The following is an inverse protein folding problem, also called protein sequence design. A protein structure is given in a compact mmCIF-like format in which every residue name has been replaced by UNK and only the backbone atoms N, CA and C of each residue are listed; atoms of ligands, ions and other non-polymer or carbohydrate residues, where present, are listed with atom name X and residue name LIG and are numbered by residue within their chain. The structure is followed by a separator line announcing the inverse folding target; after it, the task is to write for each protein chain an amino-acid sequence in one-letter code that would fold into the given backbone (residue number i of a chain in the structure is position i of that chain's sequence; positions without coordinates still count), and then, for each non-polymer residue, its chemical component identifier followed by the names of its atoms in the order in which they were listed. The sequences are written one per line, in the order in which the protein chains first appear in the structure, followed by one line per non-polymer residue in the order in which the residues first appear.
data_IF_278693738869
#
_entry.id   IF_278693738869
#
_cell.length_a   1.000
_cell.length_b   1.000
_cell.length_c   1.000
_cell.angle_alpha   90.00
_cell.angle_beta   90.00
_cell.angle_gamma   90.00
#
_symmetry.space_group_name_H-M   'P 1'
#
loop_
_entity.id
_entity.type
_entity.pdbx_description
1 polymer ?
#
# COMPACT_ATOMS: atom_id res chain seq x y z
N UNK A 1 -20.07 46.09 26.58
CA UNK A 1 -19.17 47.08 25.23
C UNK A 1 -17.85 46.79 25.71
N UNK A 2 -17.34 45.82 25.22
CA UNK A 2 -15.68 46.15 24.97
C UNK A 2 -15.36 44.90 24.06
N UNK A 3 -15.21 45.29 22.96
CA UNK A 3 -14.14 43.93 22.24
C UNK A 3 -13.07 43.90 22.15
N UNK A 4 -13.22 42.58 22.83
CA UNK A 4 -11.11 41.58 22.76
C UNK A 4 -11.68 40.58 21.48
N UNK A 5 -10.74 41.41 20.10
CA UNK A 5 -9.76 40.35 19.06
C UNK A 5 -8.25 39.87 19.48
N UNK A 6 -8.05 38.81 18.83
CA UNK A 6 -7.17 38.58 18.01
C UNK A 6 -6.97 37.54 19.17
N UNK A 7 -5.94 36.37 17.98
CA UNK A 7 -5.37 35.95 16.89
C UNK A 7 -4.83 34.51 16.90
N UNK A 8 -4.97 33.36 16.06
CA UNK A 8 -3.95 32.93 15.80
C UNK A 8 -4.36 31.79 14.25
N UNK A 9 -4.27 32.53 13.19
CA UNK A 9 -3.65 32.24 11.49
C UNK A 9 -2.13 31.48 11.70
N UNK A 10 -2.50 30.38 11.20
CA UNK A 10 -0.99 29.66 10.61
C UNK A 10 -1.03 29.21 10.09
N UNK A 11 -0.53 30.03 8.66
CA UNK A 11 -0.15 29.61 7.04
C UNK A 11 1.45 29.47 7.19
N UNK A 12 2.04 28.24 6.38
CA UNK A 12 2.93 27.94 5.96
C UNK A 12 2.80 27.98 4.50
N UNK A 13 3.78 28.79 3.93
CA UNK A 13 4.09 28.60 2.08
C UNK A 13 5.12 30.09 2.22
N UNK A 14 6.54 29.59 1.84
CA UNK A 14 6.95 30.35 1.05
C UNK A 14 8.69 30.27 1.14
N UNK A 15 9.05 29.75 0.26
CA UNK A 15 10.54 29.57 -0.05
C UNK A 15 11.21 30.88 0.19
N UNK A 16 12.67 31.11 0.35
CA UNK A 16 14.02 31.79 -0.46
C UNK A 16 14.98 31.05 -0.16
N UNK A 17 15.59 31.18 -1.28
CA UNK A 17 17.09 30.99 -1.86
C UNK A 17 17.97 31.87 -1.37
N UNK A 18 19.70 31.33 -1.38
CA UNK A 18 20.87 31.80 -1.33
C UNK A 18 20.93 32.95 0.03
N UNK A 19 22.45 32.99 1.30
CA UNK A 19 23.67 32.25 0.49
C UNK A 19 24.42 31.95 0.97
N UNK A 20 25.97 31.32 0.96
CA UNK A 20 26.99 30.65 1.17
C UNK A 20 27.57 31.24 3.19
N UNK A 21 28.15 30.04 3.92
CA UNK A 21 29.26 30.47 4.42
C UNK A 21 29.85 28.96 4.63
N UNK A 22 30.94 28.74 4.58
CA UNK A 22 31.89 27.58 4.71
C UNK A 22 32.28 27.21 6.10
N UNK A 23 32.00 26.12 6.47
CA UNK A 23 32.31 25.31 7.48
C UNK A 23 32.53 23.77 6.87
N UNK A 24 33.87 23.22 6.08
CA UNK A 24 34.34 21.99 6.18
C UNK A 24 33.97 21.32 7.17
N UNK A 25 33.39 19.60 7.61
CA UNK A 25 33.44 19.01 7.80
C UNK A 25 33.28 17.23 7.49
N UNK A 26 34.41 16.66 7.42
CA UNK A 26 33.96 15.34 6.89
C UNK A 26 33.58 14.85 7.66
N UNK A 27 32.70 13.77 7.06
CA UNK A 27 31.82 13.15 7.25
C UNK A 27 31.49 11.85 6.24
N UNK A 28 31.85 10.85 5.99
CA UNK A 28 31.78 9.54 5.42
C UNK A 28 30.71 9.15 4.61
N UNK A 29 29.87 9.50 3.51
CA UNK A 29 29.06 9.13 2.61
C UNK A 29 29.17 7.68 2.63
N UNK A 30 28.40 6.38 2.68
CA UNK A 30 28.91 5.33 2.18
C UNK A 30 27.92 5.31 1.16
N UNK A 31 28.15 5.52 -0.32
CA UNK A 31 27.71 5.33 -1.64
C UNK A 31 26.85 3.48 -1.45
N UNK A 32 25.52 3.10 -1.10
CA UNK A 32 25.31 1.70 -1.30
C UNK A 32 24.93 1.61 -3.12
N UNK A 33 25.68 1.29 -3.80
CA UNK A 33 25.43 0.72 -4.77
C UNK A 33 24.88 -0.17 -5.02
N UNK A 34 23.70 -0.56 -5.61
CA UNK A 34 23.50 -2.23 -5.79
C UNK A 34 23.50 -2.22 -7.46
N UNK A 35 24.46 -3.17 -7.37
CA UNK A 35 25.09 -3.56 -9.00
C UNK A 35 23.94 -4.63 -9.72
N UNK A 36 23.44 -4.13 -10.57
CA UNK A 36 22.63 -5.23 -11.57
C UNK A 36 23.73 -5.93 -12.11
N UNK A 37 23.56 -7.03 -12.23
CA UNK A 37 24.27 -7.70 -13.03
C UNK A 37 23.79 -7.45 -14.81
N UNK A 38 24.77 -7.79 -15.34
CA UNK A 38 24.63 -7.38 -16.76
C UNK A 38 23.60 -8.58 -17.71
N UNK A 39 23.86 -7.52 -18.81
CA UNK A 39 23.02 -8.57 -19.94
C UNK A 39 23.74 -9.01 -20.99
N UNK A 40 23.57 -10.06 -21.60
CA UNK A 40 23.86 -11.06 -22.16
C UNK A 40 22.98 -11.42 -23.23
N UNK A 41 23.39 -10.85 -24.71
CA UNK A 41 23.66 -11.63 -25.69
C UNK A 41 22.61 -12.55 -26.52
N UNK A 42 21.70 -11.95 -27.54
CA UNK A 42 22.12 -12.36 -28.61
C UNK A 42 21.31 -14.28 -28.95
N UNK A 43 20.67 -14.60 -29.14
CA UNK A 43 20.13 -15.39 -30.36
C UNK A 43 19.12 -15.31 -31.16
N UNK A 44 19.62 -15.18 -32.90
CA UNK A 44 18.37 -15.00 -33.88
C UNK A 44 17.86 -16.40 -33.64
N UNK A 45 16.55 -16.56 -33.98
CA UNK A 45 16.09 -18.23 -34.55
C UNK A 45 14.29 -17.98 -35.03
N UNK A 46 14.72 -18.15 -36.52
CA UNK A 46 13.42 -18.11 -37.62
C UNK A 46 12.31 -19.03 -36.61
N UNK A 47 10.34 -18.74 -36.91
CA UNK A 47 9.71 -19.39 -38.02
C UNK A 47 8.45 -18.79 -38.19
N UNK A 48 7.62 -18.61 -39.17
CA UNK A 48 6.70 -17.83 -39.20
C UNK A 48 5.40 -19.11 -38.78
N UNK A 49 4.90 -18.85 -37.72
CA UNK A 49 3.81 -20.16 -38.04
C UNK A 49 2.18 -19.41 -38.10
N UNK A 50 1.22 -20.18 -38.84
CA UNK A 50 0.55 -19.86 -39.50
C UNK A 50 -0.75 -19.45 -38.41
N UNK A 51 -1.56 -18.38 -38.60
CA UNK A 51 -2.50 -17.86 -38.34
C UNK A 51 -3.80 -18.64 -37.98
N UNK A 52 -3.86 -19.52 -36.85
CA UNK A 52 -5.13 -20.44 -36.37
C UNK A 52 -6.38 -19.65 -36.09
N UNK A 53 -7.19 -19.06 -36.42
CA UNK A 53 -8.40 -18.20 -35.96
C UNK A 53 -9.00 -18.95 -34.67
N UNK A 54 -8.31 -18.30 -33.41
CA UNK A 54 -9.04 -18.55 -32.44
C UNK A 54 -10.54 -18.33 -32.02
N UNK A 55 -11.21 -19.19 -32.00
CA UNK A 55 -12.50 -19.18 -31.86
C UNK A 55 -12.67 -18.74 -30.13
N UNK A 56 -13.55 -17.56 -30.25
CA UNK A 56 -13.50 -17.14 -29.05
C UNK A 56 -14.48 -18.11 -28.15
N UNK A 57 -14.10 -18.69 -27.17
CA UNK A 57 -15.41 -19.28 -26.00
C UNK A 57 -16.50 -18.76 -26.21
N UNK A 58 -17.45 -18.54 -26.15
CA UNK A 58 -18.63 -17.84 -25.68
C UNK A 58 -18.70 -17.79 -24.06
N UNK A 59 -19.31 -16.48 -23.76
CA UNK A 59 -18.80 -15.52 -22.93
C UNK A 59 -19.45 -16.52 -21.29
N UNK A 60 -19.14 -17.09 -20.73
CA UNK A 60 -20.48 -17.98 -19.70
C UNK A 60 -21.69 -17.09 -19.23
N UNK A 61 -23.43 -17.14 -19.88
CA UNK A 61 -24.08 -16.37 -19.34
C UNK A 61 -24.54 -16.91 -17.65
N UNK A 62 -24.41 -15.99 -16.85
CA UNK A 62 -24.53 -16.25 -15.41
C UNK A 62 -26.38 -15.90 -15.34
N UNK A 63 -27.25 -17.33 -15.45
CA UNK A 63 -28.62 -17.08 -14.96
C UNK A 63 -29.17 -16.58 -14.14
N UNK A 64 -28.49 -16.35 -13.07
CA UNK A 64 -28.44 -15.89 -11.70
C UNK A 64 -29.05 -14.56 -11.17
N UNK A 65 -30.34 -14.23 -10.90
CA UNK A 65 -30.71 -12.87 -10.28
C UNK A 65 -29.11 -11.74 -10.07
N UNK A 66 -28.52 -10.99 -10.94
CA UNK A 66 -27.29 -10.34 -10.22
C UNK A 66 -27.79 -9.10 -9.29
N UNK A 67 -29.00 -8.91 -8.75
CA UNK A 67 -29.13 -8.28 -7.87
C UNK A 67 -28.99 -8.31 -6.39
N UNK A 68 -28.48 -9.11 -5.83
CA UNK A 68 -27.64 -9.62 -4.70
C UNK A 68 -25.95 -9.86 -4.28
N UNK A 69 -25.59 -9.36 -5.60
CA UNK A 69 -24.52 -9.26 -4.95
C UNK A 69 -23.43 -8.34 -4.55
N UNK A 70 -22.22 -8.42 -4.02
CA UNK A 70 -21.96 -7.01 -2.92
C UNK A 70 -21.23 -6.40 -4.03
N UNK A 71 -21.09 -4.96 -4.00
CA UNK A 71 -20.87 -3.79 -4.23
C UNK A 71 -19.50 -3.13 -4.31
N UNK A 72 -18.44 -2.56 -4.31
CA UNK A 72 -17.47 -1.41 -3.91
C UNK A 72 -17.98 -0.44 -3.81
N UNK A 73 -18.02 0.43 -3.21
CA UNK A 73 -17.55 1.83 -3.43
C UNK A 73 -16.21 2.59 -3.29
N UNK A 74 -15.54 3.17 -3.88
CA UNK A 74 -14.24 3.14 -3.41
C UNK A 74 -14.08 4.79 -3.49
N UNK A 75 -14.10 5.37 -2.54
CA UNK A 75 -13.67 7.05 -2.40
C UNK A 75 -11.92 7.51 -2.45
N UNK A 76 -11.56 8.30 -3.07
CA UNK A 76 -10.44 9.26 -2.98
C UNK A 76 -10.97 10.30 -1.95
N UNK A 77 -9.88 9.88 -0.75
CA UNK A 77 -10.01 10.86 0.25
C UNK A 77 -9.00 12.14 0.21
N UNK A 78 -7.82 11.15 -0.29
CA UNK A 78 -6.69 12.69 -1.13
C UNK A 78 -6.39 12.06 -2.13
N UNK A 79 -5.62 13.42 -3.08
CA UNK A 79 -4.89 12.94 -4.00
C UNK A 79 -4.57 14.41 -4.62
N UNK A 80 -3.43 14.40 -5.33
CA UNK A 80 -2.98 15.53 -5.96
C UNK A 80 -3.10 15.47 -7.36
N UNK A 81 -4.35 14.63 -8.17
CA UNK A 81 -4.69 14.58 -9.20
C UNK A 81 -5.68 14.43 -9.90
N UNK A 82 -6.63 13.37 -8.99
CA UNK A 82 -8.06 13.35 -8.68
C UNK A 82 -8.87 13.79 -7.78
N UNK A 83 -10.07 15.13 -8.19
CA UNK A 83 -10.86 15.42 -7.26
C UNK A 83 -10.90 14.53 -6.10
N UNK A 84 -10.26 15.09 -4.61
CA UNK A 84 -11.18 15.01 -3.67
C UNK A 84 -12.89 14.54 -3.47
N UNK A 85 -13.22 12.88 -3.09
CA UNK A 85 -14.23 12.66 -3.44
C UNK A 85 -15.11 11.92 -4.44
N UNK A 86 -13.98 12.06 -5.15
CA UNK A 86 -14.46 10.78 -6.44
C UNK A 86 -15.09 9.31 -5.88
N UNK A 87 -16.02 9.15 -6.25
CA UNK A 87 -16.22 7.47 -6.36
C UNK A 87 -16.51 7.08 -7.33
N UNK A 88 -15.47 5.63 -6.84
CA UNK A 88 -15.93 4.72 -8.01
C UNK A 88 -16.23 3.33 -7.64
N UNK A 89 -17.57 3.09 -8.27
CA UNK A 89 -18.39 2.17 -7.67
C UNK A 89 -17.90 0.89 -9.13
N UNK A 90 -17.50 -0.49 -8.23
CA UNK A 90 -16.83 -1.28 -7.86
C UNK A 90 -18.02 -2.67 -8.49
N UNK A 91 -18.75 -3.25 -9.63
CA UNK A 91 -19.80 -4.54 -8.79
C UNK A 91 -18.58 -5.72 -9.47
N UNK A 92 -19.95 -6.93 -9.49
CA UNK A 92 -18.88 -8.36 -9.99
C UNK A 92 -18.15 -8.36 -10.55
N UNK A 93 -18.67 -7.92 -11.79
CA UNK A 93 -17.39 -7.34 -13.22
C UNK A 93 -16.92 -6.42 -13.50
N UNK A 94 -16.68 -5.77 -12.84
CA UNK A 94 -15.72 -4.32 -12.43
C UNK A 94 -15.94 -3.22 -12.44
N UNK A 95 -15.35 -2.09 -12.91
CA UNK A 95 -15.56 -0.92 -12.02
C UNK A 95 -16.83 -0.32 -13.95
N UNK A 96 -17.70 0.05 -13.08
CA UNK A 96 -19.01 0.82 -13.92
C UNK A 96 -18.60 1.63 -14.62
N UNK A 97 -18.87 1.76 -15.67
CA UNK A 97 -18.74 2.51 -17.21
C UNK A 97 -16.99 2.63 -17.16
N UNK A 98 -16.38 1.79 -16.87
CA UNK A 98 -15.37 1.39 -17.79
C UNK A 98 -15.19 1.23 -18.84
N UNK A 99 -13.89 2.01 -19.34
CA UNK A 99 -13.90 1.72 -20.56
C UNK A 99 -13.16 0.62 -21.10
N UNK A 100 -12.61 -0.07 -20.26
CA UNK A 100 -11.76 -1.37 -20.63
C UNK A 100 -12.70 -2.46 -21.03
N UNK A 101 -13.99 -2.12 -20.22
CA UNK A 101 -15.64 -3.45 -20.53
C UNK A 101 -15.07 -4.66 -21.07
N UNK A 102 -13.87 -5.36 -19.79
CA UNK A 102 -13.71 -6.67 -20.22
C UNK A 102 -14.73 -7.58 -19.44
N UNK A 103 -15.23 -7.18 -18.30
CA UNK A 103 -15.95 -7.90 -17.51
C UNK A 103 -15.69 -9.19 -16.97
N UNK A 104 -14.31 -9.43 -16.31
CA UNK A 104 -13.61 -10.40 -16.27
C UNK A 104 -13.18 -10.83 -14.35
N UNK A 105 -14.00 -10.21 -13.60
CA UNK A 105 -14.30 -9.95 -12.52
C UNK A 105 -12.89 -9.37 -11.98
N UNK A 106 -12.63 -8.18 -12.77
CA UNK A 106 -11.04 -6.96 -12.17
C UNK A 106 -10.80 -5.99 -12.17
N UNK A 107 -10.50 -4.92 -11.63
CA UNK A 107 -10.67 -3.62 -12.19
C UNK A 107 -9.34 -3.58 -11.58
N UNK A 108 -8.56 -3.07 -12.75
CA UNK A 108 -6.95 -2.45 -12.71
C UNK A 108 -7.17 -1.07 -13.02
N UNK A 109 -6.41 -0.72 -11.76
CA UNK A 109 -5.89 1.23 -11.82
C UNK A 109 -4.66 1.39 -11.93
N UNK A 110 -4.02 2.39 -12.87
CA UNK A 110 -2.74 2.70 -12.60
C UNK A 110 -2.61 3.62 -13.64
N UNK A 111 -1.79 4.18 -13.93
CA UNK A 111 -1.14 5.59 -14.72
C UNK A 111 -1.64 6.23 -16.06
N UNK A 112 -1.38 4.88 -16.91
CA UNK A 112 -1.57 3.85 -18.61
C UNK A 112 -2.73 3.68 -18.79
N UNK A 113 -3.32 4.81 -19.92
CA UNK A 113 -4.76 4.11 -20.59
C UNK A 113 -4.37 3.13 -21.17
N UNK A 114 -3.88 3.29 -22.45
CA UNK A 114 -3.66 2.14 -23.49
C UNK A 114 -2.12 1.70 -23.66
N UNK A 115 -1.32 0.88 -23.96
CA UNK A 115 -0.46 -0.17 -24.65
C UNK A 115 -1.06 -0.87 -25.86
N UNK A 116 -0.21 -0.72 -27.04
CA UNK A 116 -0.75 -1.55 -28.27
C UNK A 116 -1.99 -1.75 -28.22
N UNK A 117 -2.87 -0.47 -28.39
CA UNK A 117 -4.17 -0.27 -28.96
C UNK A 117 -5.15 -1.22 -28.07
N UNK A 118 -4.79 -1.49 -26.70
CA UNK A 118 -5.88 -1.94 -25.89
C UNK A 118 -5.88 -1.12 -24.84
N UNK A 119 -6.71 -0.87 -24.19
CA UNK A 119 -7.05 -0.16 -22.84
C UNK A 119 -6.55 -1.03 -21.52
N UNK A 120 -5.59 -0.70 -20.68
CA UNK A 120 -4.77 -1.36 -19.87
C UNK A 120 -5.60 -1.39 -18.65
N UNK A 121 -6.30 -0.19 -17.91
CA UNK A 121 -6.80 -0.26 -16.55
C UNK A 121 -8.45 0.69 -17.06
N UNK A 122 -9.04 -0.05 -15.59
CA UNK A 122 -10.59 1.12 -15.83
C UNK A 122 -10.67 2.44 -15.18
N UNK A 123 -9.53 2.17 -14.56
CA UNK A 123 -9.13 4.07 -13.77
C UNK A 123 -7.90 4.42 -13.47
N UNK A 124 -8.13 5.49 -14.18
CA UNK A 124 -6.88 6.04 -14.57
C UNK A 124 -6.19 7.34 -13.51
N UNK A 125 -5.45 7.11 -13.08
CA UNK A 125 -4.67 8.30 -12.12
C UNK A 125 -3.28 9.01 -12.86
N UNK A 126 -3.25 9.68 -13.48
CA UNK A 126 -1.96 10.08 -14.08
C UNK A 126 -1.01 10.97 -13.18
N UNK A 127 -0.23 9.84 -12.57
CA UNK A 127 0.61 10.44 -11.17
C UNK A 127 1.95 9.25 -11.40
N UNK A 128 1.94 8.84 -13.04
CA UNK A 128 3.44 8.18 -13.38
C UNK A 128 4.60 8.19 -12.58
N UNK A 129 4.92 10.31 -12.45
CA UNK A 129 5.90 10.91 -11.82
C UNK A 129 5.98 10.71 -10.17
N UNK A 130 4.66 10.49 -9.54
CA UNK A 130 4.46 10.32 -7.99
C UNK A 130 4.56 9.17 -7.54
N UNK A 131 4.89 7.91 -8.73
CA UNK A 131 4.83 6.83 -7.63
C UNK A 131 3.28 5.77 -8.36
N UNK A 132 2.76 6.32 -9.54
CA UNK A 132 1.69 5.36 -9.52
C UNK A 132 2.25 4.54 -10.94
N UNK A 133 2.78 3.27 -10.58
CA UNK A 133 2.80 2.69 -12.09
C UNK A 133 1.73 2.36 -13.08
N UNK A 134 2.19 1.92 -14.14
CA UNK A 134 1.18 1.90 -15.24
C UNK A 134 0.02 1.26 -14.89
N UNK A 135 0.18 0.07 -14.55
CA UNK A 135 -0.78 -0.98 -14.11
C UNK A 135 -0.22 -1.13 -12.01
N UNK A 136 -1.24 -0.34 -11.64
CA UNK A 136 -0.13 -0.36 -10.03
C UNK A 136 -0.42 -1.34 -9.14
N UNK A 137 -2.13 -1.66 -9.47
CA UNK A 137 -3.01 -2.38 -8.58
C UNK A 137 -4.15 -3.26 -9.07
N UNK A 138 -4.68 -3.92 -8.85
CA UNK A 138 -5.83 -4.99 -9.08
C UNK A 138 -6.95 -4.87 -8.04
N UNK A 139 -8.46 -4.86 -8.66
CA UNK A 139 -9.23 -5.34 -7.61
C UNK A 139 -9.98 -6.30 -8.21
N UNK A 140 -9.88 -7.39 -7.38
CA UNK A 140 -10.76 -8.82 -8.03
C UNK A 140 -11.91 -9.37 -7.07
N UNK A 141 -12.41 -9.65 -7.69
CA UNK A 141 -14.07 -10.46 -7.81
C UNK A 141 -13.83 -11.70 -7.20
N UNK A 142 -13.83 -12.67 -6.41
CA UNK A 142 -13.97 -13.98 -6.54
C UNK A 142 -15.24 -14.81 -5.95
N UNK A 143 -15.71 -15.33 -7.33
CA UNK A 143 -17.57 -15.52 -7.38
C UNK A 143 -17.89 -16.75 -6.47
N UNK A 144 -16.68 -17.46 -6.43
CA UNK A 144 -16.82 -18.57 -5.13
C UNK A 144 -17.47 -18.06 -3.79
N UNK A 145 -16.57 -16.93 -3.50
CA UNK A 145 -16.40 -17.02 -2.06
C UNK A 145 -17.35 -15.55 -1.74
N UNK A 146 -17.61 -14.86 -2.89
CA UNK A 146 -18.50 -13.40 -3.18
C UNK A 146 -17.58 -12.39 -2.14
N UNK A 147 -16.47 -12.78 -2.53
CA UNK A 147 -15.54 -11.69 -1.38
C UNK A 147 -14.68 -10.90 -2.98
N UNK A 148 -14.30 -9.37 -2.65
CA UNK A 148 -12.96 -8.66 -3.16
C UNK A 148 -12.32 -8.67 -2.13
N UNK A 149 -11.19 -8.67 -2.99
CA UNK A 149 -9.57 -8.89 -3.27
C UNK A 149 -8.74 -7.85 -3.75
N UNK A 150 -7.71 -7.11 -2.93
CA UNK A 150 -6.93 -6.15 -3.82
C UNK A 150 -5.59 -6.97 -3.77
N UNK A 151 -4.48 -6.75 -5.13
CA UNK A 151 -3.38 -7.09 -5.08
C UNK A 151 -2.41 -5.58 -5.73
N UNK A 152 -1.57 -5.61 -4.92
CA UNK A 152 -0.35 -5.08 -5.81
C UNK A 152 -0.08 -5.39 -7.23
N UNK A 153 0.43 -4.60 -8.05
CA UNK A 153 1.00 -5.75 -9.51
C UNK A 153 2.77 -5.58 -9.49
N UNK A 154 3.12 -4.76 -8.43
CA UNK A 154 4.82 -4.64 -8.63
C UNK A 154 5.60 -3.55 -9.25
N UNK A 155 4.44 -2.57 -9.69
CA UNK A 155 4.54 -1.19 -10.14
C UNK A 155 4.05 0.25 -9.69
N UNK A 156 5.39 1.11 -9.51
CA UNK A 156 4.77 2.17 -8.79
C UNK A 156 5.90 2.05 -7.77
N UNK A 157 5.15 2.54 -6.79
CA UNK A 157 5.63 2.98 -5.14
C UNK A 157 4.99 1.85 -4.23
N UNK A 158 4.43 0.89 -4.99
CA UNK A 158 3.24 -0.29 -4.10
C UNK A 158 2.18 0.55 -3.16
N UNK A 159 1.55 -0.53 -3.36
CA UNK A 159 -0.11 -0.23 -2.37
C UNK A 159 -0.03 -0.86 -1.10
N UNK A 160 -0.59 -0.05 -0.09
CA UNK A 160 -0.63 -0.47 1.11
C UNK A 160 -1.91 -0.14 1.90
N UNK A 161 -2.27 -0.74 2.86
CA UNK A 161 -3.39 -1.00 3.40
C UNK A 161 -3.41 -0.41 4.82
N UNK A 162 -3.44 0.40 5.68
CA UNK A 162 -3.80 1.26 6.77
C UNK A 162 -4.94 0.11 8.03
N UNK A 163 -3.32 -0.07 8.98
CA UNK A 163 -3.44 -1.22 9.90
C UNK A 163 -4.55 -0.65 10.70
N UNK A 164 -5.67 -0.63 10.62
CA UNK A 164 -7.03 -0.04 11.57
C UNK A 164 -7.43 -1.07 12.42
N UNK A 165 -6.77 -2.02 12.36
CA UNK A 165 -7.35 -3.59 13.49
C UNK A 165 -6.36 -4.12 13.64
N UNK A 166 -6.06 -5.09 15.11
CA UNK A 166 -4.88 -6.38 15.12
C UNK A 166 -4.77 -6.84 14.01
N UNK A 167 -3.30 -7.10 13.31
CA UNK A 167 -3.19 -7.83 12.54
C UNK A 167 -2.34 -8.90 12.54
N UNK A 168 -2.98 -10.18 12.84
CA UNK A 168 -1.68 -11.21 12.70
C UNK A 168 -0.51 -11.10 11.96
N UNK A 169 0.62 -10.77 12.16
CA UNK A 169 1.66 -10.99 11.23
C UNK A 169 1.95 -12.31 10.90
N UNK A 170 2.85 -12.43 9.41
CA UNK A 170 2.71 -13.69 8.76
C UNK A 170 4.16 -13.44 8.27
N UNK A 171 4.84 -14.49 8.09
CA UNK A 171 6.11 -14.18 7.16
C UNK A 171 6.65 -13.68 5.70
N UNK A 172 7.09 -12.76 5.55
CA UNK A 172 6.73 -12.39 4.59
C UNK A 172 6.19 -10.96 4.02
N UNK A 173 5.84 -10.06 5.41
CA UNK A 173 5.00 -8.99 5.53
C UNK A 173 5.75 -8.10 5.18
N UNK A 174 5.39 -6.78 4.55
CA UNK A 174 6.44 -5.58 5.13
C UNK A 174 5.39 -4.57 5.44
N UNK A 175 6.06 -4.02 6.42
CA UNK A 175 5.23 -2.69 7.18
C UNK A 175 5.89 -1.28 7.45
N UNK A 176 4.82 -0.76 6.97
CA UNK A 176 5.92 0.74 6.52
C UNK A 176 5.07 2.12 7.44
N UNK A 177 6.06 2.49 7.84
CA UNK A 177 5.13 4.02 8.56
C UNK A 177 6.23 5.23 8.21
N UNK A 178 6.33 6.43 8.12
CA UNK A 178 6.91 7.55 7.75
C UNK A 178 7.77 7.51 6.38
N UNK A 179 9.37 6.90 6.60
CA UNK A 179 10.14 6.59 5.66
C UNK A 179 10.93 5.31 6.19
N UNK A 180 9.94 4.73 6.94
CA UNK A 180 10.62 3.28 7.54
C UNK A 180 9.90 2.01 6.92
N UNK A 181 10.81 0.86 6.41
CA UNK A 181 10.37 -0.21 5.93
C UNK A 181 10.62 -1.44 6.67
N UNK A 182 9.93 -1.87 7.50
CA UNK A 182 10.29 -3.51 8.00
C UNK A 182 9.92 -4.77 7.27
N UNK A 183 10.30 -5.66 7.26
CA UNK A 183 10.36 -7.13 6.40
C UNK A 183 9.87 -7.74 8.02
N UNK A 184 9.08 -8.86 7.97
CA UNK A 184 8.75 -10.13 9.45
C UNK A 184 9.54 -10.85 8.67
N UNK A 185 10.07 -11.72 9.37
CA UNK A 185 10.39 -12.73 9.25
C UNK A 185 9.95 -13.18 10.85
N UNK A 186 8.47 -14.90 10.08
CA UNK A 186 8.08 -15.45 11.41
C UNK A 186 8.19 -16.77 11.35
N UNK A 187 8.97 -17.30 12.10
CA UNK A 187 9.22 -18.87 12.13
C UNK A 187 8.20 -19.51 13.22
N UNK A 188 6.96 -20.19 12.83
CA UNK A 188 6.14 -20.47 13.44
C UNK A 188 6.53 -21.69 14.31
N UNK A 189 7.64 -22.69 13.99
CA UNK A 189 7.74 -23.77 14.82
C UNK A 189 8.55 -23.62 16.49
N UNK A 190 9.61 -22.48 16.28
CA UNK A 190 9.87 -21.90 17.38
C UNK A 190 9.24 -20.49 17.53
N UNK A 191 8.25 -20.37 16.87
CA UNK A 191 7.51 -18.68 17.51
C UNK A 191 7.96 -17.23 17.59
N UNK A 192 9.69 -17.30 17.04
CA UNK A 192 10.30 -16.20 17.20
C UNK A 192 9.63 -15.14 15.89
N UNK A 193 10.27 -14.03 16.14
CA UNK A 193 9.74 -13.01 15.04
C UNK A 193 11.39 -12.29 15.03
N UNK A 194 11.34 -11.89 13.76
CA UNK A 194 12.72 -11.29 13.36
C UNK A 194 12.07 -10.27 12.30
N UNK A 195 12.39 -9.37 12.84
CA UNK A 195 12.24 -7.85 11.98
C UNK A 195 13.48 -7.49 11.36
N UNK A 196 13.67 -6.99 10.65
CA UNK A 196 14.77 -6.38 9.43
C UNK A 196 14.06 -5.17 8.80
N UNK A 197 14.44 -4.44 8.79
CA UNK A 197 14.65 -2.76 8.80
C UNK A 197 14.97 -2.79 6.98
N UNK A 198 14.19 -2.57 6.01
CA UNK A 198 14.96 -2.29 4.87
C UNK A 198 15.35 -0.91 4.43
N UNK A 199 14.34 -0.06 4.75
CA UNK A 199 14.73 1.48 4.74
C UNK A 199 14.52 1.81 5.48
N UNK A 200 14.58 3.19 5.70
CA UNK A 200 14.68 4.41 6.97
C UNK A 200 16.11 4.81 7.88
N UNK A 201 15.88 5.25 8.99
CA UNK A 201 16.67 5.90 9.55
C UNK A 201 17.59 4.42 10.43
N UNK A 202 16.30 3.02 10.63
CA UNK A 202 17.33 1.89 10.70
C UNK A 202 17.63 1.05 10.15
N UNK A 203 17.80 1.27 8.84
CA UNK A 203 18.27 0.23 7.51
C UNK A 203 18.91 -0.82 7.74
N UNK A 204 18.90 -1.90 7.73
CA UNK A 204 19.87 -2.82 8.04
C UNK A 204 19.89 -3.63 9.68
N UNK A 205 19.23 -2.61 10.44
CA UNK A 205 19.21 -3.16 11.84
C UNK A 205 18.44 -4.38 11.38
N UNK A 206 18.83 -5.64 12.94
CA UNK A 206 17.28 -6.66 12.98
C UNK A 206 17.50 -6.96 14.07
N UNK A 207 16.02 -6.97 15.01
CA UNK A 207 15.84 -7.31 15.56
C UNK A 207 14.88 -8.87 16.05
N UNK A 208 15.40 -9.68 16.96
CA UNK A 208 15.01 -11.05 17.15
C UNK A 208 14.21 -10.98 17.99
N UNK A 209 13.24 -11.39 18.30
CA UNK A 209 11.97 -11.20 19.45
C UNK A 209 11.55 -12.64 19.57
N UNK A 210 11.81 -13.21 21.00
CA UNK A 210 11.32 -14.42 21.82
C UNK A 210 9.91 -14.27 22.10
N UNK A 211 9.05 -15.11 22.20
CA UNK A 211 7.63 -15.15 22.66
C UNK A 211 7.55 -14.57 24.00
N UNK A 212 7.21 -13.46 24.30
CA UNK A 212 7.08 -12.90 25.81
C UNK A 212 5.77 -12.39 26.23
N UNK A 213 5.18 -12.16 27.09
CA UNK A 213 3.60 -11.61 27.83
C UNK A 213 4.20 -10.03 27.94
N UNK A 214 5.74 -9.70 27.06
CA UNK A 214 5.67 -8.08 26.99
C UNK A 214 5.29 -7.73 25.39
N UNK A 215 4.79 -6.42 25.51
CA UNK A 215 4.57 -5.81 24.74
C UNK A 215 5.44 -4.74 24.04
N UNK A 216 5.98 -5.07 23.02
CA UNK A 216 7.12 -4.44 22.06
C UNK A 216 6.76 -3.14 21.29
N UNK A 217 7.20 -1.89 22.28
CA UNK A 217 7.01 -0.89 21.53
C UNK A 217 7.59 -0.09 20.29
N UNK A 218 7.22 0.52 19.42
CA UNK A 218 8.03 0.54 18.35
C UNK A 218 7.65 2.62 18.00
N UNK A 219 8.15 3.37 18.11
CA UNK A 219 8.33 4.54 18.00
C UNK A 219 9.35 5.53 18.51
N UNK A 220 9.20 6.82 18.88
CA UNK A 220 10.39 7.94 19.65
C UNK A 220 10.21 8.15 20.85
N UNK A 221 9.80 7.10 21.73
CA UNK A 221 9.76 7.58 23.05
C UNK A 221 10.97 6.34 23.59
N UNK A 222 11.62 7.19 24.70
CA UNK A 222 12.73 6.75 25.02
C UNK A 222 12.48 5.11 25.88
N UNK A 223 11.18 4.92 25.77
CA UNK A 223 11.24 3.03 26.84
C UNK A 223 10.42 2.52 25.16
N UNK A 224 10.40 2.71 24.53
CA UNK A 224 10.59 2.26 23.21
C UNK A 224 11.60 0.98 23.13
N UNK A 225 11.15 0.01 22.53
CA UNK A 225 12.42 -1.18 22.77
C UNK A 225 12.63 -0.81 20.80
N UNK A 226 12.03 -0.76 19.93
CA UNK A 226 12.67 -0.11 18.52
C UNK A 226 11.95 1.33 18.82
N UNK A 227 13.20 2.54 19.24
CA UNK A 227 13.35 3.93 19.24
C UNK A 227 13.68 4.43 18.41
N UNK A 228 13.19 5.31 17.83
CA UNK A 228 13.65 5.93 16.61
C UNK A 228 13.98 7.68 17.40
N UNK A 229 14.96 8.24 16.81
CA UNK A 229 15.08 9.77 17.11
C UNK A 229 14.64 10.25 15.76
N UNK A 230 13.67 10.21 15.88
CA UNK A 230 12.53 11.18 14.32
C UNK A 230 11.54 11.89 15.37
N UNK A 231 11.56 13.16 15.09
CA UNK A 231 10.39 14.11 15.80
C UNK A 231 9.07 14.08 14.71
N UNK A 232 9.13 13.78 13.31
CA UNK A 232 8.23 13.21 12.52
C UNK A 232 7.39 12.00 13.01
N UNK A 233 8.17 10.80 13.88
CA UNK A 233 7.49 9.64 14.06
C UNK A 233 6.37 9.97 15.49
N UNK A 234 5.52 9.14 15.60
CA UNK A 234 4.62 9.06 16.31
C UNK A 234 5.11 8.46 18.15
N UNK A 235 4.99 9.16 19.21
CA UNK A 235 5.44 8.70 20.49
C UNK A 235 5.31 7.42 20.47
N UNK A 236 4.46 7.01 20.18
CA UNK A 236 4.16 4.66 19.83
C UNK A 236 3.57 4.91 18.66
N UNK A 237 4.32 4.37 17.57
CA UNK A 237 3.55 4.28 16.25
C UNK A 237 3.17 2.85 15.85
N UNK A 238 3.61 1.94 16.73
CA UNK A 238 2.91 0.54 16.38
C UNK A 238 3.27 0.02 17.90
N UNK A 239 2.44 -1.44 17.63
CA UNK A 239 2.79 -2.56 19.12
C UNK A 239 2.92 -3.61 18.68
N UNK A 240 3.92 -4.40 19.22
CA UNK A 240 3.83 -6.21 18.98
C UNK A 240 3.46 -6.86 19.69
N UNK A 241 2.93 -7.71 19.86
CA UNK A 241 2.73 -8.40 21.22
C UNK A 241 2.47 -10.08 20.20
N UNK A 242 2.72 -11.03 21.43
CA UNK A 242 2.51 -12.54 21.08
C UNK A 242 1.29 -12.78 22.08
N UNK A 243 0.40 -13.40 21.24
CA UNK A 243 -0.92 -14.11 22.19
C UNK A 243 -0.69 -15.49 21.25
N UNK A 244 -0.45 -16.56 22.39
CA UNK A 244 -0.37 -18.47 22.46
C UNK A 244 -1.51 -18.52 21.08
N UNK A 245 -2.34 -18.49 21.12
CA UNK A 245 -3.64 -18.89 20.17
C UNK A 245 -3.40 -18.19 19.09
N UNK A 246 -2.76 -17.25 18.79
CA UNK A 246 -2.96 -16.06 17.60
C UNK A 246 -1.64 -16.03 16.81
N UNK A 247 -0.70 -16.05 17.24
CA UNK A 247 1.06 -15.82 17.29
C UNK A 247 1.22 -13.89 17.38
N UNK A 248 1.88 -13.51 16.56
CA UNK A 248 2.77 -12.17 16.65
C UNK A 248 1.42 -11.38 16.46
N UNK A 249 1.09 -10.15 16.89
CA UNK A 249 0.13 -9.22 16.22
C UNK A 249 0.58 -7.82 16.84
N UNK A 250 0.83 -6.94 15.84
CA UNK A 250 0.63 -5.95 15.73
C UNK A 250 -0.60 -4.99 15.70
N UNK A 251 -0.66 -4.00 16.21
CA UNK A 251 -1.28 -2.99 16.20
C UNK A 251 -0.63 -1.48 16.08
N UNK A 252 -1.55 -0.98 15.13
CA UNK A 252 -1.40 0.74 14.91
C UNK A 252 -1.37 1.36 16.09
N UNK A 253 -0.13 2.14 16.78
CA UNK A 253 -0.36 3.26 18.45
C UNK A 253 -0.17 2.43 19.46
N UNK A 254 -0.94 2.96 20.30
CA UNK A 254 -0.63 1.98 21.55
C UNK A 254 -2.34 1.91 22.53
N UNK A 255 -2.96 0.54 22.78
CA UNK A 255 -4.32 0.70 23.09
C UNK A 255 -5.38 1.23 21.99
N UNK A 256 -5.89 2.29 22.93
CA UNK A 256 -6.83 3.18 21.66
C UNK A 256 -6.35 4.32 21.16
N UNK A 257 -5.02 4.68 21.25
CA UNK A 257 -4.74 5.74 20.76
C UNK A 257 -3.51 5.53 19.51
N UNK A 258 -4.07 5.61 18.63
CA UNK A 258 -3.40 5.40 16.97
C UNK A 258 -2.74 5.73 16.83
N UNK A 259 -1.57 5.96 15.45
CA UNK A 259 -0.54 6.52 15.12
C UNK A 259 -0.85 7.83 14.72
N UNK A 260 -0.17 9.07 14.90
CA UNK A 260 -0.77 10.21 13.82
C UNK A 260 -1.34 10.20 12.30
N UNK A 261 0.07 9.03 11.75
CA UNK A 261 0.05 8.82 10.33
C UNK A 261 -0.15 7.28 9.94
N UNK A 262 -0.35 6.79 10.60
CA UNK A 262 -0.92 5.35 10.49
C UNK A 262 0.17 4.39 10.29
N UNK A 263 0.10 3.26 10.47
CA UNK A 263 0.81 2.33 10.61
C UNK A 263 0.13 1.22 9.09
N UNK A 264 1.25 1.12 8.18
CA UNK A 264 0.66 0.91 6.30
C UNK A 264 1.12 -0.94 6.74
N UNK A 265 0.81 -1.52 5.76
CA UNK A 265 1.06 -3.14 5.17
C UNK A 265 0.73 -2.99 3.64
N UNK A 266 2.21 -3.29 3.17
CA UNK A 266 2.38 -3.73 1.76
C UNK A 266 2.26 -4.93 1.36
N UNK A 267 0.92 -5.00 0.27
CA UNK A 267 -0.10 -5.69 -0.13
C UNK A 267 0.21 -6.65 -1.35
N UNK A 268 1.43 -7.12 -1.23
CA UNK A 268 2.12 -7.78 -2.13
C UNK A 268 1.25 -9.18 -3.24
N UNK A 269 0.35 -10.00 -1.87
CA UNK A 269 -0.63 -10.59 -2.72
C UNK A 269 -1.99 -10.19 -2.21
N UNK A 270 -2.92 -10.95 -2.51
CA UNK A 270 -4.42 -10.67 -2.39
C UNK A 270 -4.94 -10.63 -1.13
N UNK A 271 -4.96 -9.52 -0.54
CA UNK A 271 -5.94 -9.23 0.34
C UNK A 271 -7.36 -8.73 0.61
N UNK A 272 -8.28 -9.64 1.21
CA UNK A 272 -9.63 -9.03 1.57
C UNK A 272 -9.91 -7.94 1.83
N UNK A 273 -10.92 -7.36 0.70
CA UNK A 273 -11.39 -6.09 1.31
C UNK A 273 -12.37 -5.92 2.43
N UNK A 274 -12.05 -5.32 3.35
CA UNK A 274 -13.59 -5.26 3.75
C UNK A 274 -13.55 -3.65 4.51
N UNK A 275 -15.37 -3.46 4.83
CA UNK A 275 -15.87 -2.53 4.78
C UNK A 275 -15.10 -1.35 6.05
N UNK A 276 -14.88 -0.23 5.54
CA UNK A 276 -14.14 0.93 5.64
C UNK A 276 -12.69 0.85 5.59
N UNK A 277 -12.34 -0.43 4.78
CA UNK A 277 -10.38 -0.51 4.90
C UNK A 277 -10.19 0.87 4.34
N UNK A 278 -8.86 1.31 4.54
CA UNK A 278 -8.46 2.48 3.86
C UNK A 278 -6.99 1.99 3.26
N UNK A 279 -6.44 2.63 2.16
CA UNK A 279 -5.54 2.01 1.33
C UNK A 279 -4.75 3.04 0.51
N UNK A 280 -3.49 3.06 0.12
CA UNK A 280 -2.90 3.66 -0.68
C UNK A 280 -1.99 3.59 -1.63
N UNK A 281 -1.83 4.24 -2.77
CA UNK A 281 -1.20 4.08 -4.18
C UNK A 281 -0.71 5.00 -4.54
N UNK A 282 0.65 5.31 -4.57
CA UNK A 282 1.25 6.52 -4.95
C UNK A 282 1.05 7.73 -3.93
N UNK A 283 0.36 8.58 -4.55
CA UNK A 283 -0.17 9.85 -3.95
C UNK A 283 -1.57 10.06 -3.23
N UNK A 284 -1.96 8.76 -3.59
CA UNK A 284 -3.77 9.19 -3.67
C UNK A 284 -4.09 8.16 -2.62
N UNK A 285 -4.69 8.83 -2.07
CA UNK A 285 -5.37 7.59 -0.74
C UNK A 285 -7.03 7.37 -0.67
N UNK A 286 -7.34 6.03 -0.68
CA UNK A 286 -8.54 5.53 -0.94
C UNK A 286 -9.32 5.00 0.55
N UNK A 287 -10.67 4.85 0.57
CA UNK A 287 -11.56 4.73 1.72
C UNK A 287 -12.41 3.54 0.92
N UNK A 288 -12.68 2.67 1.44
CA UNK A 288 -13.86 1.16 0.88
C UNK A 288 -15.13 0.95 1.55
N UNK A 289 -16.14 1.04 0.60
CA UNK A 289 -17.57 1.09 1.31
C UNK A 289 -17.42 -0.33 0.60
N UNK A 290 -18.14 -0.99 1.52
CA UNK A 290 -19.06 -2.42 0.91
C UNK A 290 -20.93 -2.12 1.17
N UNK A 291 -21.45 -2.11 -0.35
CA UNK A 291 -22.49 -1.84 -0.39
C UNK A 291 -23.41 -3.13 -0.38
N UNK A 292 -23.71 -3.78 0.20
CA UNK A 292 -24.55 -4.91 0.13
C UNK A 292 -26.05 -4.37 -0.57
N UNK A 293 -26.23 -4.84 -1.92
CA UNK A 293 -27.85 -4.66 -2.35
C UNK A 293 -29.21 -5.78 -1.62
#
# INVERSE_FOLDING_TARGET
MSLFKSILKWCCSSSNDNEEEKIQNSNKKENCHIKNPSEDTFIQGHNPFEEGSIIAAPSPKMDGSSTDLPKLKIRIVESTVVPVGTILNINPIGLENSKRNKGDFKTFVGSKLMENGEVLNDFIIDESLKGMGRQHFVIKFNTTIQKYSIADLGEGSGTFVRIDSALVLKDGYIVSFGNSHMTIHYNSIVKTLTIKFLEGPKCNEVFNLNPSNETILVGRMVDCKIRFDDNSMSRYQCSISYEESKGWILTDGIGDKKSTNGTWLFVEDDLEIFDGLVFKAGKTLFEVHIVKT
#
